data_IF_708858555798
#
_entry.id   IF_708858555798
#
_cell.length_a   1.000
_cell.length_b   1.000
_cell.length_c   1.000
_cell.angle_alpha   90.00
_cell.angle_beta   90.00
_cell.angle_gamma   90.00
#
_symmetry.space_group_name_H-M   'P 1'
#
loop_
_entity.id
_entity.type
_entity.pdbx_description
1 polymer ?
#
# COMPACT_ATOMS: atom_id res chain seq x y z
N UNK A 1 25.66 -3.06 14.03
CA UNK A 1 24.57 -3.78 14.06
C UNK A 1 24.35 -5.05 13.08
N UNK A 2 25.18 -6.36 13.02
CA UNK A 2 24.81 -7.26 12.26
C UNK A 2 23.57 -7.38 12.38
N UNK A 3 22.96 -7.40 11.18
CA UNK A 3 21.45 -7.83 11.13
C UNK A 3 21.54 -9.54 10.56
N UNK A 4 21.10 -10.23 11.72
CA UNK A 4 20.98 -11.85 11.44
C UNK A 4 19.81 -11.96 10.81
N UNK A 5 19.68 -12.32 9.30
CA UNK A 5 18.44 -12.62 8.99
C UNK A 5 18.44 -14.35 9.15
N UNK A 6 17.04 -15.03 9.19
CA UNK A 6 16.51 -16.30 9.09
C UNK A 6 17.29 -16.64 7.31
N UNK A 7 17.83 -18.32 7.57
CA UNK A 7 18.82 -18.81 6.88
C UNK A 7 17.78 -18.63 5.23
N UNK A 8 16.79 -18.64 5.18
CA UNK A 8 15.62 -18.96 3.89
C UNK A 8 15.60 -17.82 3.35
N UNK A 9 15.19 -16.77 4.06
CA UNK A 9 15.47 -15.01 3.88
C UNK A 9 16.73 -14.27 3.66
N UNK A 10 18.31 -15.11 4.04
CA UNK A 10 19.30 -14.38 3.55
C UNK A 10 19.99 -15.07 2.51
N UNK A 11 19.08 -16.48 2.20
CA UNK A 11 19.62 -16.86 0.65
C UNK A 11 18.99 -16.18 -0.37
N UNK A 12 17.44 -15.76 0.03
CA UNK A 12 16.69 -14.89 -0.63
C UNK A 12 17.42 -13.46 -1.40
N UNK A 13 17.88 -13.11 -0.21
CA UNK A 13 18.22 -11.64 -0.40
C UNK A 13 19.61 -11.76 -1.28
N UNK A 14 20.50 -12.69 -0.84
CA UNK A 14 21.47 -12.82 -1.34
C UNK A 14 21.36 -13.12 -3.05
N UNK A 15 20.28 -13.28 -3.67
CA UNK A 15 20.08 -13.52 -4.98
C UNK A 15 19.95 -12.31 -5.27
N UNK A 16 18.96 -11.25 -4.46
CA UNK A 16 18.78 -9.74 -4.98
C UNK A 16 19.70 -8.71 -4.55
N UNK A 17 21.12 -9.41 -4.14
CA UNK A 17 22.13 -8.47 -4.42
C UNK A 17 22.51 -8.23 -2.76
N UNK A 18 21.88 -9.19 -1.88
CA UNK A 18 21.88 -8.66 -0.69
C UNK A 18 22.36 -7.53 0.30
N UNK A 19 23.00 -7.02 0.82
CA UNK A 19 22.93 -5.81 1.71
C UNK A 19 23.43 -4.62 0.72
N UNK A 20 23.86 -4.71 -0.96
CA UNK A 20 24.76 -3.91 -1.25
C UNK A 20 23.33 -3.93 -2.50
N UNK A 21 22.76 -4.36 -2.01
CA UNK A 21 21.60 -4.32 -3.85
C UNK A 21 21.35 -2.84 -3.79
N UNK A 22 21.11 -2.19 -4.86
CA UNK A 22 20.54 -1.04 -5.41
C UNK A 22 19.30 -0.98 -4.60
N UNK A 23 19.03 0.17 -3.78
CA UNK A 23 18.26 0.94 -3.65
C UNK A 23 17.85 2.27 -3.60
N UNK A 24 17.15 2.85 -4.09
CA UNK A 24 16.66 4.31 -4.20
C UNK A 24 16.73 5.42 -2.64
N UNK A 25 17.32 6.18 -2.52
CA UNK A 25 17.53 7.25 -1.75
C UNK A 25 16.64 7.00 -0.70
N UNK A 26 16.22 7.55 0.67
CA UNK A 26 14.93 7.61 1.19
C UNK A 26 14.17 8.33 0.65
N UNK A 27 14.86 9.90 0.44
CA UNK A 27 13.86 10.70 -0.41
C UNK A 27 13.71 11.09 -1.22
N UNK A 28 14.04 10.01 -2.39
CA UNK A 28 13.77 9.56 -3.36
C UNK A 28 12.93 9.02 -3.76
N UNK A 29 11.52 9.96 -3.57
CA UNK A 29 10.27 9.47 -3.65
C UNK A 29 10.02 8.65 -4.75
N UNK A 30 9.90 8.95 -5.98
CA UNK A 30 9.55 9.02 -7.04
C UNK A 30 10.43 7.37 -7.59
N UNK A 31 11.60 7.55 -7.01
CA UNK A 31 12.57 6.43 -7.72
C UNK A 31 11.76 4.61 -6.84
N UNK A 32 11.81 5.49 -5.53
CA UNK A 32 11.56 4.63 -4.91
C UNK A 32 9.68 4.08 -4.84
N UNK A 33 9.08 4.36 -5.93
CA UNK A 33 7.59 4.33 -6.64
C UNK A 33 8.16 3.50 -8.24
N UNK A 34 8.52 3.75 -8.28
CA UNK A 34 9.52 3.47 -9.81
C UNK A 34 9.67 1.94 -9.39
N UNK A 35 10.76 1.97 -8.40
CA UNK A 35 10.85 0.54 -8.09
C UNK A 35 10.47 -0.38 -7.31
N UNK A 36 9.20 0.29 -6.24
CA UNK A 36 8.49 -1.23 -5.66
C UNK A 36 7.17 -0.93 -6.14
N UNK A 37 6.35 -0.26 -7.37
CA UNK A 37 5.23 -0.55 -7.92
C UNK A 37 5.07 -1.69 -8.61
N UNK A 38 6.61 -2.31 -9.53
CA UNK A 38 6.63 -3.34 -10.05
C UNK A 38 6.28 -4.70 -9.33
N UNK A 39 6.65 -4.71 -7.90
CA UNK A 39 6.95 -5.70 -7.08
C UNK A 39 5.78 -5.84 -6.56
N UNK A 40 4.96 -4.94 -6.21
CA UNK A 40 3.60 -4.50 -5.65
C UNK A 40 2.75 -5.35 -6.85
N UNK A 41 2.64 -4.95 -7.90
CA UNK A 41 1.96 -5.69 -8.81
C UNK A 41 1.76 -7.07 -9.32
N UNK A 42 2.90 -7.51 -9.32
CA UNK A 42 3.12 -9.03 -9.69
C UNK A 42 2.99 -10.13 -8.02
N UNK A 43 3.36 -9.10 -7.09
CA UNK A 43 2.93 -10.02 -5.72
C UNK A 43 1.05 -9.78 -5.33
N UNK A 44 0.72 -8.64 -6.05
CA UNK A 44 -0.77 -8.83 -5.70
C UNK A 44 -1.01 -9.56 -7.18
N UNK A 45 -0.79 -9.96 -8.08
CA UNK A 45 -1.47 -10.87 -9.47
C UNK A 45 -0.82 -12.25 -8.52
N UNK A 46 0.07 -13.09 -7.55
CA UNK A 46 0.21 -13.96 -7.15
C UNK A 46 -1.11 -14.08 -6.21
N UNK A 47 -1.80 -13.05 -5.68
CA UNK A 47 -2.56 -13.00 -4.26
C UNK A 47 -3.56 -13.22 -4.61
N UNK A 48 -4.59 -13.79 -5.85
CA UNK A 48 -6.05 -13.72 -5.59
C UNK A 48 -7.11 -13.62 -4.82
N UNK A 49 -7.76 -12.18 -4.63
CA UNK A 49 -8.95 -11.95 -3.55
C UNK A 49 -9.88 -13.49 -3.83
N UNK A 50 -9.90 -14.03 -2.78
CA UNK A 50 -10.75 -15.35 -2.59
C UNK A 50 -12.34 -14.92 -2.93
N UNK A 51 -12.98 -15.72 -3.80
CA UNK A 51 -15.07 -14.92 -4.45
C UNK A 51 -15.49 -14.72 -3.56
N UNK A 52 -15.21 -15.31 -2.34
CA UNK A 52 -15.78 -14.83 -1.12
C UNK A 52 -16.00 -13.26 -0.64
N UNK A 53 -14.71 -12.23 -1.13
CA UNK A 53 -14.53 -11.10 -0.78
C UNK A 53 -15.01 -10.17 -2.25
N UNK A 54 -15.93 -9.96 -1.15
CA UNK A 54 -16.50 -8.34 -2.42
C UNK A 54 -15.56 -7.46 -2.14
N UNK A 55 -15.03 -6.87 -3.24
CA UNK A 55 -14.31 -5.90 -3.73
C UNK A 55 -14.95 -4.96 -3.90
N UNK A 56 -15.43 -3.69 -2.73
CA UNK A 56 -15.82 -2.81 -2.28
C UNK A 56 -15.17 -1.32 -3.36
N UNK A 57 -15.81 -0.94 -3.82
CA UNK A 57 -15.32 0.40 -4.56
C UNK A 57 -15.36 1.47 -3.08
N UNK A 58 -14.66 2.11 -2.66
CA UNK A 58 -14.52 2.80 -1.60
C UNK A 58 -15.38 4.47 -1.97
N UNK A 59 -15.47 4.44 -2.96
CA UNK A 59 -16.42 5.80 -3.78
C UNK A 59 -17.91 5.03 -3.27
N UNK A 60 -18.33 3.61 -3.96
CA UNK A 60 -19.78 3.18 -4.06
C UNK A 60 -19.96 2.98 -2.43
N UNK A 61 -18.87 3.05 -1.73
CA UNK A 61 -19.22 2.48 -0.24
C UNK A 61 -19.08 3.60 0.99
N UNK A 62 -18.59 5.12 0.53
CA UNK A 62 -19.10 6.05 0.80
C UNK A 62 -20.37 6.75 0.47
N UNK A 63 -20.90 6.65 -0.32
CA UNK A 63 -22.30 6.85 -1.29
C UNK A 63 -23.14 6.25 -1.15
N UNK A 64 -23.15 4.60 -0.29
CA UNK A 64 -24.28 4.08 0.52
C UNK A 64 -24.47 4.20 1.97
N UNK A 65 -22.95 4.70 2.49
CA UNK A 65 -23.13 4.82 4.06
C UNK A 65 -23.57 6.16 4.27
N UNK A 66 -23.07 7.54 3.67
CA UNK A 66 -23.44 9.02 3.45
C UNK A 66 -24.88 9.44 2.42
N UNK A 67 -25.18 8.75 1.50
CA UNK A 67 -26.31 8.79 0.64
C UNK A 67 -27.65 8.78 1.09
N UNK A 68 -27.88 7.73 2.16
CA UNK A 68 -28.94 7.84 2.91
C UNK A 68 -29.75 8.71 3.59
N UNK A 69 -28.85 10.01 3.81
CA UNK A 69 -29.26 10.89 4.53
C UNK A 69 -29.12 12.33 4.01
N UNK A 70 -30.35 12.38 3.23
CA UNK A 70 -30.86 13.76 2.78
C UNK A 70 -31.21 14.35 3.92
N UNK A 71 -30.65 15.50 4.48
CA UNK A 71 -31.17 16.41 5.18
C UNK A 71 -29.70 16.85 6.11
N UNK A 72 -29.01 17.47 6.15
CA UNK A 72 -28.19 17.88 6.80
C UNK A 72 -26.68 18.22 6.75
N UNK A 73 -26.67 18.70 5.73
CA UNK A 73 -25.10 19.82 5.22
C UNK A 73 -25.04 20.94 5.86
N UNK A 74 -24.93 21.15 7.27
CA UNK A 74 -24.73 22.56 8.15
C UNK A 74 -24.20 22.49 9.22
N UNK A 75 -23.38 21.16 10.00
CA UNK A 75 -23.03 21.52 10.89
C UNK A 75 -21.49 21.67 10.72
N UNK A 76 -20.53 21.12 9.71
CA UNK A 76 -19.12 22.11 9.81
C UNK A 76 -18.91 23.40 9.71
N UNK A 77 -19.52 24.16 10.53
CA UNK A 77 -19.02 25.62 10.69
C UNK A 77 -17.56 25.87 10.94
N UNK A 78 -16.75 26.18 9.88
CA UNK A 78 -15.59 27.13 10.50
C UNK A 78 -15.18 27.16 12.09
N UNK A 79 -14.39 26.42 12.39
CA UNK A 79 -13.14 26.52 13.83
C UNK A 79 -12.37 28.03 13.19
N UNK A 80 -11.95 29.51 13.73
CA UNK A 80 -11.78 30.29 13.70
C UNK A 80 -10.07 30.27 13.59
N UNK A 81 -9.28 30.21 13.01
CA UNK A 81 -7.59 30.42 13.67
C UNK A 81 -7.52 31.72 14.38
#
# INVERSE_FOLDING_TARGET
MTLSFDPEAADVLAQLGGTDAFQPSRDDVEGRRTFREPILVASCAAQPFPESVRRVDLADRLLSEYGSTGGGASKWSRRPV
#
